data_IF_453978185886
#
_entry.id   IF_453978185886
#
_cell.length_a   1.000
_cell.length_b   1.000
_cell.length_c   1.000
_cell.angle_alpha   90.00
_cell.angle_beta   90.00
_cell.angle_gamma   90.00
#
_symmetry.space_group_name_H-M   'P 1'
#
loop_
_entity.id
_entity.type
_entity.pdbx_description
1 polymer ?
#
# COMPACT_ATOMS: atom_id res chain seq x y z
N UNK A 1 -3.33 45.71 1.44
CA UNK A 1 -4.09 45.05 0.65
C UNK A 1 -4.47 44.26 0.86
N UNK A 2 -6.00 43.60 1.30
CA UNK A 2 -6.39 42.84 1.58
C UNK A 2 -6.05 41.67 0.87
N UNK A 3 -6.16 40.11 1.69
CA UNK A 3 -6.15 39.15 1.19
C UNK A 3 -7.71 38.78 0.96
N UNK A 4 -7.40 37.99 -0.97
CA UNK A 4 -8.70 37.62 -1.52
C UNK A 4 -9.03 36.20 -0.60
N UNK A 5 -9.85 35.64 0.23
CA UNK A 5 -10.25 34.41 0.36
C UNK A 5 -11.12 33.85 -0.14
N UNK A 6 -10.62 32.79 -1.42
CA UNK A 6 -11.52 32.45 -2.18
C UNK A 6 -12.39 31.51 -1.48
N UNK A 7 -13.69 31.46 -1.65
CA UNK A 7 -14.66 30.36 -0.80
C UNK A 7 -14.21 28.87 -0.92
N UNK A 8 -14.49 27.62 -0.49
CA UNK A 8 -14.96 26.47 -0.16
C UNK A 8 -15.87 25.90 -1.32
N UNK A 9 -16.74 26.32 -1.93
CA UNK A 9 -17.16 26.00 -3.03
C UNK A 9 -16.50 26.75 -4.45
N UNK A 10 -15.84 27.54 -4.29
CA UNK A 10 -14.53 27.66 -5.33
C UNK A 10 -13.44 26.83 -5.72
N UNK A 11 -13.42 25.99 -4.76
CA UNK A 11 -12.44 24.89 -5.02
C UNK A 11 -13.35 23.12 -5.37
N UNK A 12 -14.33 22.77 -5.41
CA UNK A 12 -15.47 21.94 -5.63
C UNK A 12 -15.35 22.00 -7.56
N UNK A 13 -15.55 23.64 -7.85
CA UNK A 13 -15.84 23.51 -9.22
C UNK A 13 -14.26 23.58 -10.46
N UNK A 14 -12.84 23.86 -9.76
CA UNK A 14 -11.65 23.38 -10.10
C UNK A 14 -11.27 21.84 -10.66
N UNK A 15 -12.59 20.88 -10.18
CA UNK A 15 -12.09 19.61 -11.23
C UNK A 15 -12.82 19.20 -11.81
N UNK A 16 -12.52 18.86 -13.16
CA UNK A 16 -13.40 18.46 -14.12
C UNK A 16 -12.96 18.70 -15.68
N UNK A 17 -12.14 19.41 -15.94
CA UNK A 17 -12.11 19.44 -17.20
C UNK A 17 -11.83 17.92 -18.39
N UNK A 18 -12.71 16.80 -17.98
CA UNK A 18 -12.50 15.84 -18.55
C UNK A 18 -12.94 15.79 -20.08
N UNK A 19 -11.65 15.56 -21.06
CA UNK A 19 -11.54 15.39 -22.72
C UNK A 19 -11.92 14.23 -22.41
N UNK A 20 -13.23 13.46 -23.12
CA UNK A 20 -13.09 12.00 -23.70
C UNK A 20 -12.89 12.17 -25.01
N UNK A 21 -11.81 11.17 -25.08
CA UNK A 21 -11.16 10.88 -26.70
C UNK A 21 -12.14 9.50 -26.54
N UNK A 22 -12.45 9.53 -27.65
CA UNK A 22 -13.73 8.34 -27.67
C UNK A 22 -12.87 7.71 -28.83
N UNK A 23 -12.03 6.97 -29.21
CA UNK A 23 -12.20 5.52 -29.86
C UNK A 23 -11.18 4.45 -29.24
N UNK A 24 -12.65 3.04 -29.36
CA UNK A 24 -12.26 2.02 -28.93
C UNK A 24 -11.44 1.78 -27.65
N UNK A 25 -10.98 2.51 -27.08
CA UNK A 25 -9.92 2.52 -26.17
C UNK A 25 -9.99 3.09 -24.49
N UNK A 26 -9.96 2.49 -23.29
CA UNK A 26 -10.59 2.71 -22.02
C UNK A 26 -10.49 4.06 -21.77
N UNK A 27 -11.40 4.69 -21.83
CA UNK A 27 -11.47 6.01 -21.19
C UNK A 27 -10.90 6.26 -19.48
N UNK A 28 -9.57 7.09 -20.03
CA UNK A 28 -8.73 7.47 -18.59
C UNK A 28 -9.33 8.83 -18.25
N UNK A 29 -9.18 9.27 -16.89
CA UNK A 29 -9.43 10.63 -16.99
C UNK A 29 -8.44 11.39 -17.15
N UNK A 30 -8.23 12.81 -17.48
CA UNK A 30 -6.76 13.54 -17.45
C UNK A 30 -7.32 14.19 -16.10
N UNK A 31 -6.18 14.39 -15.31
CA UNK A 31 -5.99 14.99 -14.07
C UNK A 31 -4.80 16.28 -14.30
N UNK A 32 -4.78 17.61 -13.52
CA UNK A 32 -3.99 18.33 -13.54
C UNK A 32 -3.17 18.09 -11.85
N UNK A 33 -1.77 17.31 -11.96
CA UNK A 33 -1.25 17.08 -11.04
C UNK A 33 -0.20 18.39 -10.48
N UNK A 34 -0.74 19.86 -10.56
CA UNK A 34 0.72 21.04 -10.57
C UNK A 34 0.91 21.21 -11.80
N UNK A 35 0.22 21.16 -12.73
CA UNK A 35 0.93 21.51 -13.89
C UNK A 35 1.20 20.45 -14.52
N UNK A 36 1.50 19.64 -14.78
CA UNK A 36 1.18 18.28 -15.09
C UNK A 36 0.13 17.20 -15.34
N UNK A 37 -0.61 17.21 -16.38
CA UNK A 37 -1.08 16.51 -16.76
C UNK A 37 -1.04 15.04 -16.65
N UNK A 38 -1.69 13.98 -15.84
CA UNK A 38 -1.76 12.62 -15.94
C UNK A 38 -2.83 11.60 -16.33
N UNK A 39 -2.78 10.86 -17.00
CA UNK A 39 -3.92 10.09 -17.00
C UNK A 39 -4.38 9.00 -15.96
N UNK A 40 -5.36 8.78 -15.10
CA UNK A 40 -5.82 8.15 -14.05
C UNK A 40 -7.55 7.21 -14.25
N UNK A 41 -7.31 6.31 -13.79
CA UNK A 41 -8.36 5.47 -13.52
C UNK A 41 -9.20 5.29 -12.36
N UNK A 42 -10.24 6.18 -12.01
CA UNK A 42 -11.56 5.82 -11.01
C UNK A 42 -12.23 4.66 -11.07
N UNK A 43 -13.71 4.60 -10.63
CA UNK A 43 -14.04 3.85 -10.91
C UNK A 43 -15.24 4.25 -11.57
N UNK A 44 -15.85 5.63 -11.75
CA UNK A 44 -16.23 6.07 -12.88
C UNK A 44 -15.48 5.98 -14.20
N UNK A 45 -14.38 5.90 -14.33
CA UNK A 45 -14.03 5.08 -15.77
C UNK A 45 -14.27 3.92 -16.06
N UNK A 46 -13.76 3.00 -14.63
CA UNK A 46 -13.39 1.72 -14.81
C UNK A 46 -14.64 0.82 -13.32
N UNK A 47 -15.34 0.82 -13.82
CA UNK A 47 -16.70 0.35 -12.48
C UNK A 47 -16.32 -0.79 -12.26
N UNK A 48 -16.66 -1.31 -10.99
CA UNK A 48 -16.57 -2.28 -10.30
C UNK A 48 -17.58 -3.66 -11.15
N UNK A 49 -18.81 -3.03 -11.57
CA UNK A 49 -19.30 -3.77 -12.50
C UNK A 49 -18.88 -4.32 -13.83
N UNK A 50 -17.96 -3.33 -14.74
CA UNK A 50 -16.75 -3.38 -15.88
C UNK A 50 -15.79 -4.57 -14.87
N UNK A 51 -15.01 -4.52 -14.12
CA UNK A 51 -14.33 -5.42 -13.33
C UNK A 51 -14.88 -6.75 -13.31
N UNK A 52 -16.09 -6.71 -12.43
CA UNK A 52 -16.46 -8.19 -12.63
C UNK A 52 -16.92 -8.85 -14.11
N UNK A 53 -17.20 -8.03 -15.31
CA UNK A 53 -17.13 -8.51 -16.98
C UNK A 53 -16.17 -9.35 -17.25
N UNK A 54 -15.23 -8.33 -16.73
CA UNK A 54 -13.42 -8.59 -17.35
C UNK A 54 -13.13 -10.32 -16.61
N UNK A 55 -13.04 -9.70 -15.34
CA UNK A 55 -12.65 -11.63 -15.06
C UNK A 55 -13.37 -12.47 -14.20
N UNK A 56 -14.92 -12.03 -15.48
CA UNK A 56 -15.96 -13.17 -14.91
C UNK A 56 -15.82 -14.68 -15.02
N UNK A 57 -14.83 -14.95 -16.07
CA UNK A 57 -14.15 -16.48 -16.03
C UNK A 57 -12.80 -16.58 -15.77
N UNK A 58 -12.50 -15.77 -14.71
CA UNK A 58 -11.10 -16.27 -14.33
C UNK A 58 -10.86 -16.48 -12.91
N UNK A 59 -10.19 -17.41 -12.34
CA UNK A 59 -9.93 -17.41 -10.80
C UNK A 59 -8.18 -16.93 -10.69
N UNK A 60 -8.84 -16.11 -9.43
CA UNK A 60 -7.38 -15.77 -8.71
C UNK A 60 -6.74 -16.52 -7.84
N UNK A 61 -5.86 -16.46 -8.24
CA UNK A 61 -5.15 -17.64 -6.58
C UNK A 61 -4.08 -16.90 -6.43
N UNK A 62 -4.24 -16.34 -4.80
CA UNK A 62 -3.04 -15.46 -3.95
C UNK A 62 -2.10 -16.47 -3.52
N UNK A 63 -0.86 -16.13 -3.99
CA UNK A 63 0.01 -17.14 -3.52
C UNK A 63 0.68 -16.34 -2.02
N UNK A 64 0.82 -17.04 -1.22
CA UNK A 64 1.43 -16.18 -0.14
C UNK A 64 0.15 -15.62 1.12
N UNK A 65 0.00 -15.98 1.94
CA UNK A 65 -1.03 -14.76 3.03
C UNK A 65 -0.62 -14.30 3.96
N UNK A 66 0.62 -13.46 3.87
CA UNK A 66 1.41 -12.77 4.61
C UNK A 66 0.79 -11.32 4.97
N UNK A 67 1.42 -10.17 4.71
CA UNK A 67 1.09 -9.12 4.65
C UNK A 67 -0.02 -8.54 3.49
N UNK A 68 0.46 -8.98 2.27
CA UNK A 68 -0.49 -8.44 1.07
C UNK A 68 -1.92 -8.79 0.96
N UNK A 69 -1.40 -10.09 1.21
CA UNK A 69 -2.20 -11.37 0.81
C UNK A 69 -3.60 -11.37 1.23
N UNK A 70 -3.85 -11.79 2.83
CA UNK A 70 -5.38 -11.23 3.51
C UNK A 70 -5.73 -9.97 2.94
N UNK A 71 -5.62 -9.07 2.91
CA UNK A 71 -6.42 -7.59 2.42
C UNK A 71 -6.77 -7.93 0.96
N UNK A 72 -5.71 -8.36 -0.01
CA UNK A 72 -6.11 -8.46 -1.32
C UNK A 72 -7.49 -9.27 -1.86
N UNK A 73 -7.08 -10.37 -1.10
CA UNK A 73 -8.04 -11.99 -0.95
C UNK A 73 -9.55 -11.28 -0.47
N UNK A 74 -9.63 -11.02 0.42
CA UNK A 74 -10.96 -10.64 0.96
C UNK A 74 -11.45 -9.97 0.21
N UNK A 75 -11.04 -8.57 0.00
CA UNK A 75 -11.07 -7.25 -0.84
C UNK A 75 -11.63 -7.47 -2.08
N UNK A 76 -10.91 -8.88 -3.31
CA UNK A 76 -11.71 -8.93 -3.91
C UNK A 76 -12.85 -10.28 -3.82
N UNK A 77 -12.52 -10.91 -2.42
CA UNK A 77 -14.25 -12.19 -2.36
C UNK A 77 -15.01 -11.16 -1.90
N UNK A 78 -14.96 -9.88 -0.97
CA UNK A 78 -16.39 -9.14 -0.84
C UNK A 78 -16.37 -8.45 -1.99
N UNK A 79 -15.79 -8.23 -3.24
CA UNK A 79 -16.14 -7.70 -4.29
C UNK A 79 -16.44 -8.56 -5.51
N UNK A 80 -16.78 -9.84 -5.07
CA UNK A 80 -17.66 -10.85 -5.65
C UNK A 80 -16.89 -11.46 -6.46
N UNK A 81 -15.34 -11.24 -7.00
CA UNK A 81 -14.44 -12.03 -7.59
C UNK A 81 -14.16 -14.06 -7.35
N UNK A 82 -13.95 -14.37 -7.83
CA UNK A 82 -13.48 -16.02 -7.80
C UNK A 82 -12.09 -16.25 -7.12
N UNK A 83 -12.18 -16.27 -5.89
CA UNK A 83 -10.62 -16.64 -5.47
C UNK A 83 -10.24 -17.48 -4.77
N UNK A 84 -8.94 -18.21 -5.21
CA UNK A 84 -8.59 -18.85 -4.01
C UNK A 84 -7.05 -19.07 -3.36
N UNK A 85 -7.08 -19.50 -2.34
CA UNK A 85 -5.43 -19.28 -1.96
C UNK A 85 -4.48 -20.27 -1.90
N UNK A 86 -3.11 -19.93 -2.11
CA UNK A 86 -1.96 -20.77 -2.18
C UNK A 86 -1.03 -20.48 -1.11
N UNK A 87 -1.06 -21.30 -0.19
CA UNK A 87 -0.43 -21.05 0.83
C UNK A 87 0.15 -22.25 1.98
N UNK A 88 1.67 -22.46 1.81
CA UNK A 88 2.18 -23.59 2.13
C UNK A 88 1.84 -23.91 3.41
N UNK A 89 1.62 -25.06 3.63
CA UNK A 89 1.60 -25.50 5.29
C UNK A 89 2.33 -25.48 6.53
N UNK A 90 3.73 -25.03 5.99
CA UNK A 90 4.76 -25.31 6.70
C UNK A 90 4.95 -23.68 7.63
N UNK A 91 4.07 -23.19 7.03
CA UNK A 91 4.09 -21.57 7.79
C UNK A 91 2.94 -21.61 7.88
N UNK A 92 2.82 -22.28 9.42
CA UNK A 92 1.74 -22.42 10.35
C UNK A 92 1.14 -21.23 10.53
N UNK A 93 1.36 -20.45 10.71
CA UNK A 93 1.00 -18.91 11.00
C UNK A 93 -0.24 -18.49 9.78
N UNK A 94 0.45 -18.32 8.78
CA UNK A 94 -0.56 -17.72 7.59
C UNK A 94 -1.34 -19.06 6.95
N UNK A 95 -1.17 -20.33 7.45
CA UNK A 95 -2.11 -21.07 7.05
C UNK A 95 -3.32 -20.63 8.23
N UNK A 96 -3.10 -20.45 9.25
CA UNK A 96 -3.99 -20.93 10.16
C UNK A 96 -4.88 -19.52 10.29
N UNK A 97 -3.84 -18.13 9.67
CA UNK A 97 -5.24 -17.04 9.80
C UNK A 97 -5.90 -17.31 8.18
N UNK A 98 -5.34 -17.59 7.22
CA UNK A 98 -5.81 -18.12 6.30
C UNK A 98 -7.65 -18.92 6.34
N UNK A 99 -7.60 -19.72 7.63
CA UNK A 99 -8.40 -20.73 8.03
C UNK A 99 -9.16 -20.09 8.50
N UNK A 100 -8.88 -19.18 9.32
CA UNK A 100 -9.42 -18.29 10.78
C UNK A 100 -10.14 -16.87 9.70
N UNK A 101 -10.13 -16.92 8.43
CA UNK A 101 -10.83 -15.62 7.56
C UNK A 101 -11.47 -16.11 6.45
N UNK A 102 -11.92 -17.54 6.73
CA UNK A 102 -12.73 -18.51 6.23
C UNK A 102 -12.25 -19.02 5.08
N UNK A 103 -10.94 -19.59 4.58
CA UNK A 103 -10.45 -20.10 3.55
C UNK A 103 -10.31 -21.29 3.81
N UNK A 104 -11.19 -22.43 3.27
CA UNK A 104 -11.69 -23.67 3.39
C UNK A 104 -10.69 -24.95 2.66
N UNK A 105 -9.59 -25.33 3.46
CA UNK A 105 -8.70 -26.70 2.93
C UNK A 105 -9.56 -27.22 2.25
N UNK A 106 -8.75 -27.73 0.67
CA UNK A 106 -9.28 -28.35 -0.57
C UNK A 106 -10.54 -27.90 -1.22
N UNK A 107 -10.92 -26.88 -0.66
CA UNK A 107 -11.70 -26.22 -1.35
C UNK A 107 -11.94 -24.63 -2.18
N UNK A 108 -10.87 -23.46 -0.89
CA UNK A 108 -10.34 -22.11 -1.19
C UNK A 108 -9.48 -22.42 -0.96
N UNK A 109 -8.43 -23.25 0.05
CA UNK A 109 -6.96 -22.54 0.36
C UNK A 109 -6.20 -24.08 -0.13
N UNK A 110 -5.55 -24.27 -0.60
CA UNK A 110 -4.56 -25.22 -1.27
C UNK A 110 -2.99 -25.00 -0.79
N UNK A 111 -2.18 -26.03 -1.38
CA UNK A 111 -0.85 -25.91 -1.52
C UNK A 111 -0.41 -24.93 -2.86
N UNK A 112 0.54 -24.43 -2.71
CA UNK A 112 0.74 -23.61 -3.81
C UNK A 112 0.77 -23.87 -5.44
N UNK A 113 1.57 -25.42 -5.90
CA UNK A 113 0.67 -26.02 -6.96
C UNK A 113 -0.52 -25.89 -7.11
N UNK A 114 -0.92 -26.35 -6.48
CA UNK A 114 -2.36 -26.73 -7.02
C UNK A 114 -3.14 -25.50 -7.28
N UNK A 115 -3.36 -24.34 -6.38
CA UNK A 115 -3.49 -23.25 -6.12
C UNK A 115 -3.15 -22.03 -7.80
N UNK A 116 -1.64 -22.79 -8.24
CA UNK A 116 -1.50 -22.02 -9.47
C UNK A 116 -1.94 -22.57 -10.36
N UNK A 117 -2.47 -24.32 -10.52
CA UNK A 117 -3.15 -25.43 -11.40
C UNK A 117 -4.14 -24.39 -12.19
N UNK A 118 -5.38 -24.24 -10.12
CA UNK A 118 -6.51 -24.21 -10.55
C UNK A 118 -6.78 -22.57 -10.48
N UNK A 119 -5.68 -21.57 -10.75
CA UNK A 119 -5.92 -20.21 -11.13
C UNK A 119 -5.51 -19.84 -12.83
N UNK A 120 -6.07 -18.80 -12.93
CA UNK A 120 -6.03 -18.23 -14.26
C UNK A 120 -5.08 -16.83 -13.98
N UNK A 121 -5.26 -16.08 -13.21
CA UNK A 121 -4.48 -14.91 -12.52
C UNK A 121 -3.66 -15.36 -10.92
N UNK A 122 -2.52 -15.73 -11.36
CA UNK A 122 -1.23 -15.82 -10.30
C UNK A 122 -1.21 -14.61 -9.37
N UNK A 123 -1.54 -14.31 -8.50
CA UNK A 123 -1.26 -13.39 -7.55
C UNK A 123 0.30 -13.71 -6.77
N UNK A 124 0.75 -13.91 -6.84
CA UNK A 124 2.34 -13.55 -6.54
C UNK A 124 2.40 -12.78 -5.23
N UNK A 125 1.95 -12.84 -3.88
CA UNK A 125 1.83 -11.91 -2.71
C UNK A 125 2.88 -12.63 -1.54
N UNK A 126 4.11 -13.55 -1.51
CA UNK A 126 4.97 -13.94 -0.64
C UNK A 126 6.03 -12.87 -0.65
N UNK A 127 6.64 -12.54 0.24
CA UNK A 127 7.85 -11.29 0.38
C UNK A 127 8.84 -11.60 -0.88
N UNK A 128 9.37 -10.71 -1.35
CA UNK A 128 10.85 -10.73 -2.32
C UNK A 128 11.14 -11.55 -2.81
N UNK A 129 12.10 -11.52 -0.94
CA UNK A 129 12.89 -12.51 -1.08
C UNK A 129 12.39 -14.50 -1.20
N UNK A 130 11.27 -14.30 -0.76
CA UNK A 130 10.90 -15.74 -0.76
C UNK A 130 10.29 -15.85 -2.43
N UNK A 131 9.75 -15.34 -3.06
CA UNK A 131 9.84 -15.09 -4.96
C UNK A 131 10.73 -16.18 -5.18
N UNK A 132 11.50 -15.47 -4.95
CA UNK A 132 12.80 -16.73 -5.84
C UNK A 132 12.82 -18.08 -5.19
N UNK A 133 12.66 -18.38 -4.44
CA UNK A 133 12.20 -20.32 -4.20
C UNK A 133 11.03 -20.07 -4.19
N UNK A 134 9.70 -19.68 -4.71
CA UNK A 134 8.69 -20.47 -4.77
C UNK A 134 8.51 -20.65 -6.33
N UNK A 135 9.62 -18.97 -6.64
CA UNK A 135 8.97 -19.39 -8.37
C UNK A 135 9.25 -20.61 -9.20
N UNK A 136 10.38 -21.28 -9.14
CA UNK A 136 10.08 -22.74 -10.11
C UNK A 136 8.83 -23.57 -9.80
N UNK A 137 8.36 -23.64 -8.46
CA UNK A 137 6.92 -24.49 -8.95
C UNK A 137 6.15 -23.69 -9.08
N UNK A 138 6.05 -21.97 -9.09
CA UNK A 138 4.79 -21.59 -9.79
C UNK A 138 4.73 -21.59 -11.35
N UNK A 139 6.21 -21.33 -12.15
CA UNK A 139 6.63 -21.60 -13.19
C UNK A 139 6.41 -22.89 -13.91
N UNK A 140 6.54 -23.79 -13.38
CA UNK A 140 6.19 -25.49 -13.59
C UNK A 140 4.75 -25.80 -13.67
N UNK A 141 3.75 -24.63 -13.26
CA UNK A 141 2.12 -24.61 -12.95
C UNK A 141 1.11 -23.79 -14.11
N UNK A 142 2.34 -22.68 -14.30
CA UNK A 142 1.60 -21.84 -15.08
C UNK A 142 1.23 -22.72 -16.66
N UNK A 143 0.29 -21.82 -17.22
CA UNK A 143 -0.55 -21.92 -18.43
C UNK A 143 -0.18 -21.06 -19.24
N UNK A 144 0.19 -21.34 -20.86
CA UNK A 144 -0.65 -20.11 -21.80
C UNK A 144 -1.93 -19.26 -21.43
N UNK A 145 -1.59 -18.29 -21.48
CA UNK A 145 -2.54 -17.33 -21.15
C UNK A 145 -2.94 -17.31 -19.87
N UNK A 146 -1.89 -17.51 -18.74
CA UNK A 146 -2.16 -17.23 -17.68
C UNK A 146 -1.50 -15.50 -17.45
N UNK A 147 -2.15 -14.46 -16.33
CA UNK A 147 -1.58 -13.46 -15.59
C UNK A 147 -1.04 -14.15 -14.44
N UNK A 148 0.86 -13.30 -14.13
CA UNK A 148 1.31 -13.56 -13.31
C UNK A 148 1.08 -11.97 -12.90
N UNK A 149 0.99 -11.48 -11.48
CA UNK A 149 0.52 -10.19 -10.78
C UNK A 149 1.41 -10.25 -9.46
N UNK A 150 2.02 -8.88 -10.10
CA UNK A 150 2.82 -8.78 -8.45
C UNK A 150 1.90 -7.75 -7.45
N UNK A 151 2.64 -7.38 -6.90
CA UNK A 151 2.61 -5.46 -5.96
C UNK A 151 3.07 -4.72 -5.81
N UNK A 152 4.34 -5.62 -6.22
CA UNK A 152 5.49 -4.85 -6.45
C UNK A 152 6.81 -5.32 -7.51
N UNK A 153 7.23 -4.51 -8.15
CA UNK A 153 7.94 -4.34 -9.32
C UNK A 153 9.49 -5.26 -8.73
N UNK A 154 9.91 -5.70 -7.89
CA UNK A 154 11.21 -5.97 -7.68
C UNK A 154 11.61 -7.05 -8.20
N UNK A 155 10.84 -8.44 -8.23
CA UNK A 155 11.46 -9.55 -9.09
C UNK A 155 11.64 -9.49 -10.55
N UNK A 156 10.77 -8.65 -11.09
CA UNK A 156 10.94 -8.18 -12.54
C UNK A 156 11.50 -7.52 -12.96
N UNK A 157 12.07 -6.55 -12.33
CA UNK A 157 13.56 -5.75 -12.38
C UNK A 157 14.60 -6.35 -12.28
N UNK A 158 14.80 -7.08 -10.76
CA UNK A 158 15.72 -7.60 -10.61
C UNK A 158 15.96 -9.14 -11.26
N UNK A 159 15.40 -9.79 -12.35
CA UNK A 159 15.50 -10.97 -12.77
C UNK A 159 16.75 -11.97 -12.82
N UNK A 160 17.70 -11.15 -12.86
CA UNK A 160 19.16 -11.61 -13.12
C UNK A 160 19.66 -12.55 -11.91
N UNK A 161 19.21 -11.08 -10.56
CA UNK A 161 19.08 -11.27 -9.00
C UNK A 161 17.72 -12.79 -8.51
N UNK A 162 17.07 -12.24 -9.01
CA UNK A 162 15.81 -12.73 -8.13
C UNK A 162 15.60 -14.37 -8.88
N UNK A 163 15.85 -14.48 -10.22
CA UNK A 163 15.64 -15.86 -11.06
C UNK A 163 14.19 -15.73 -11.98
N UNK A 164 13.39 -14.27 -11.52
CA UNK A 164 12.22 -14.94 -11.83
C UNK A 164 11.79 -14.07 -13.11
N UNK A 165 11.79 -14.85 -14.13
CA UNK A 165 11.60 -14.65 -15.46
C UNK A 165 10.01 -15.50 -15.80
N UNK A 166 9.27 -14.61 -16.09
CA UNK A 166 7.92 -15.58 -16.85
C UNK A 166 8.10 -15.83 -17.79
N UNK A 167 7.18 -17.17 -18.50
CA UNK A 167 7.28 -17.69 -19.63
C UNK A 167 6.28 -16.26 -20.67
N UNK A 168 6.67 -16.73 -21.92
CA UNK A 168 6.51 -15.86 -22.97
C UNK A 168 5.14 -15.57 -23.48
N UNK A 169 4.06 -16.82 -22.83
CA UNK A 169 2.76 -17.20 -23.20
C UNK A 169 1.68 -16.73 -22.26
N UNK A 170 2.39 -15.69 -21.33
CA UNK A 170 1.16 -15.62 -19.88
C UNK A 170 1.45 -13.73 -20.06
N UNK A 171 0.90 -13.58 -19.44
CA UNK A 171 0.87 -12.04 -19.07
C UNK A 171 1.52 -11.35 -17.88
N UNK A 172 1.84 -10.17 -17.84
CA UNK A 172 2.78 -10.09 -16.30
C UNK A 172 2.47 -8.22 -16.31
N UNK A 173 1.89 -8.29 -14.85
CA UNK A 173 0.95 -7.15 -14.86
C UNK A 173 1.38 -6.68 -13.45
N UNK A 174 0.80 -6.19 -12.95
CA UNK A 174 1.56 -5.31 -10.94
C UNK A 174 0.03 -4.23 -10.76
N UNK A 175 -0.22 -4.07 -9.51
CA UNK A 175 -0.75 -3.41 -9.21
C UNK A 175 -0.28 -3.28 -8.07
N UNK A 176 0.57 -1.95 -7.27
CA UNK A 176 1.25 -1.42 -6.21
C UNK A 176 -0.04 -0.64 -5.49
N UNK A 177 -0.58 -1.18 -4.45
CA UNK A 177 -1.43 -0.15 -3.74
C UNK A 177 -0.57 0.42 -3.05
N UNK A 178 -0.51 1.88 -2.71
CA UNK A 178 0.68 2.44 -1.26
C UNK A 178 0.31 2.57 -0.42
N UNK A 179 0.16 1.48 0.34
CA UNK A 179 -0.29 1.31 1.60
C UNK A 179 0.58 -0.27 1.89
N UNK A 180 0.59 -0.48 3.35
CA UNK A 180 0.40 -1.60 3.67
C UNK A 180 -0.71 -2.33 4.05
N UNK A 181 -0.76 -3.59 3.96
CA UNK A 181 -2.48 -4.85 3.16
C UNK A 181 -3.01 -4.59 4.98
N UNK A 182 -2.96 -4.11 5.99
CA UNK A 182 -3.83 -3.89 6.75
C UNK A 182 -4.31 -2.81 6.68
N UNK A 183 -4.19 -1.24 6.03
CA UNK A 183 -4.37 -0.32 5.83
C UNK A 183 -4.77 -0.35 4.41
N UNK A 184 -4.57 -1.33 3.38
CA UNK A 184 -5.23 -1.75 2.23
C UNK A 184 -6.78 -2.54 2.71
N UNK A 185 -7.07 -2.84 3.95
CA UNK A 185 -8.18 -3.68 3.99
C UNK A 185 -8.99 -2.70 4.91
N UNK A 186 -8.09 -1.93 5.51
CA UNK A 186 -8.93 -0.59 6.66
C UNK A 186 -9.81 0.27 5.75
N UNK A 187 -9.06 0.78 4.64
CA UNK A 187 -9.63 1.94 3.91
C UNK A 187 -10.97 1.07 2.72
N UNK A 188 -10.74 -0.04 2.36
CA UNK A 188 -11.52 -1.34 1.56
C UNK A 188 -12.67 -0.40 2.19
N UNK A 189 -12.66 -1.07 3.57
CA UNK A 189 -14.17 -1.00 3.98
C UNK A 189 -14.68 0.20 5.28
N UNK A 190 -13.53 1.00 4.89
CA UNK A 190 -14.44 2.60 5.35
C UNK A 190 -14.96 3.22 3.70
N UNK A 191 -14.68 2.66 2.94
CA UNK A 191 -14.84 2.98 1.21
C UNK A 191 -14.44 4.35 0.93
N UNK A 192 -13.16 4.65 1.55
CA UNK A 192 -11.65 5.24 0.63
C UNK A 192 -11.25 4.70 -0.16
N UNK A 193 -10.34 3.55 0.02
CA UNK A 193 -9.06 3.00 -1.09
C UNK A 193 -8.40 3.27 -0.48
N UNK A 194 -7.16 2.28 -1.35
CA UNK A 194 -5.64 3.37 -1.27
C UNK A 194 -5.27 3.15 -2.58
N UNK A 195 -4.94 4.30 -2.95
CA UNK A 195 -4.20 4.78 -4.39
C UNK A 195 -3.03 3.45 -4.88
N UNK A 196 -3.50 3.26 -6.10
CA UNK A 196 -2.52 2.50 -6.43
C UNK A 196 -1.95 2.68 -8.00
N UNK A 197 -0.30 2.52 -8.21
CA UNK A 197 0.16 2.07 -9.68
C UNK A 197 0.07 1.45 -10.03
N UNK A 198 -0.42 1.21 -11.73
CA UNK A 198 -0.51 -0.09 -12.27
C UNK A 198 0.36 -0.23 -13.58
N UNK A 199 0.72 -1.49 -13.75
CA UNK A 199 1.77 -1.48 -14.57
C UNK A 199 1.56 -2.71 -15.52
N UNK A 200 1.92 -2.44 -17.16
CA UNK A 200 1.76 -3.94 -17.46
C UNK A 200 3.51 -4.50 -18.58
N UNK A 201 4.11 -5.45 -17.97
CA UNK A 201 5.25 -5.90 -18.02
C UNK A 201 5.17 -6.71 -19.21
N UNK A 202 4.36 -7.55 -19.64
CA UNK A 202 4.04 -8.52 -20.82
C UNK A 202 2.85 -8.74 -21.18
N UNK A 203 2.33 -8.83 -21.90
CA UNK A 203 0.78 -8.54 -23.35
C UNK A 203 1.18 -9.28 -24.02
N UNK A 204 0.74 -10.95 -23.04
CA UNK A 204 1.04 -12.25 -24.12
C UNK A 204 -0.75 -12.55 -24.88
N UNK A 205 -1.87 -11.95 -24.13
CA UNK A 205 -3.22 -12.07 -24.65
C UNK A 205 -3.99 -11.08 -25.03
N UNK A 206 -3.47 -9.72 -24.95
CA UNK A 206 -4.15 -8.43 -25.65
C UNK A 206 -4.91 -8.21 -24.82
N UNK A 207 -4.94 -8.94 -23.44
CA UNK A 207 -5.79 -8.33 -22.03
C UNK A 207 -5.05 -7.98 -20.72
N UNK A 208 -4.06 -8.14 -21.11
CA UNK A 208 -2.98 -7.83 -19.92
C UNK A 208 -3.70 -6.38 -19.01
N UNK A 209 -3.80 -5.40 -20.09
CA UNK A 209 -4.04 -3.95 -19.41
C UNK A 209 -5.72 -3.98 -18.91
N UNK A 210 -6.35 -4.51 -19.49
CA UNK A 210 -7.40 -5.01 -18.71
C UNK A 210 -7.73 -5.53 -17.48
N UNK A 211 -7.21 -6.87 -17.58
CA UNK A 211 -7.08 -7.20 -16.19
C UNK A 211 -6.43 -6.48 -15.31
N UNK A 212 -5.48 -5.83 -15.65
CA UNK A 212 -4.29 -5.04 -14.66
C UNK A 212 -5.44 -4.15 -13.73
N UNK A 213 -6.53 -3.61 -14.49
CA UNK A 213 -7.28 -2.76 -14.34
C UNK A 213 -8.41 -3.08 -13.41
N UNK A 214 -8.82 -4.31 -14.24
CA UNK A 214 -9.98 -4.82 -13.43
C UNK A 214 -9.93 -4.93 -11.87
N UNK A 215 -8.23 -6.18 -11.65
CA UNK A 215 -7.94 -6.25 -10.50
C UNK A 215 -7.36 -4.88 -9.79
N UNK A 216 -6.89 -3.86 -10.14
CA UNK A 216 -6.48 -2.57 -9.06
C UNK A 216 -8.39 -1.91 -8.81
N UNK A 217 -9.46 -1.95 -9.05
CA UNK A 217 -10.31 -1.82 -8.84
C UNK A 217 -11.17 -2.72 -8.06
N UNK A 218 -10.52 -4.11 -8.05
CA UNK A 218 -11.10 -5.32 -7.64
C UNK A 218 -10.80 -5.36 -5.91
N UNK A 219 -9.39 -5.26 -5.22
CA UNK A 219 -9.20 -4.90 -4.79
C UNK A 219 -9.48 -3.65 -3.58
N UNK A 220 -10.00 -2.44 -4.55
CA UNK A 220 -10.54 -1.46 -3.63
C UNK A 220 -10.00 -0.38 -3.61
N UNK A 221 -9.03 -0.24 -4.72
CA UNK A 221 -8.40 1.09 -4.98
C UNK A 221 -8.92 2.27 -5.23
N UNK A 222 -8.36 3.45 -4.37
CA UNK A 222 -9.25 4.66 -4.50
C UNK A 222 -9.18 5.45 -5.77
N UNK A 223 -8.04 5.50 -6.51
CA UNK A 223 -7.59 5.12 -8.11
C UNK A 223 -6.34 5.04 -8.63
N UNK A 224 -6.52 4.46 -9.90
CA UNK A 224 -5.26 3.37 -10.30
C UNK A 224 -4.76 4.83 -11.22
N UNK A 225 -3.00 4.97 -11.34
CA UNK A 225 -2.58 5.90 -12.20
C UNK A 225 -1.15 4.79 -12.85
N UNK A 226 -1.02 4.98 -14.48
CA UNK A 226 -0.14 4.00 -14.98
C UNK A 226 1.22 4.64 -14.49
N UNK A 227 2.27 2.99 -14.65
CA UNK A 227 3.68 3.35 -13.75
C UNK A 227 4.58 2.04 -15.03
N UNK A 228 5.03 1.80 -14.83
CA UNK A 228 6.44 0.86 -15.14
C UNK A 228 6.69 0.15 -13.78
N UNK A 229 7.15 -1.19 -14.15
CA UNK A 229 7.56 -2.01 -12.99
C UNK A 229 9.01 -1.26 -12.43
N UNK A 230 9.84 -1.00 -13.12
CA UNK A 230 11.15 -0.17 -12.84
C UNK A 230 10.85 1.08 -12.35
N UNK A 231 9.68 2.31 -12.52
CA UNK A 231 9.91 3.48 -11.56
C UNK A 231 9.14 3.33 -10.07
N UNK A 232 8.10 2.40 -10.63
CA UNK A 232 7.55 1.73 -9.25
C UNK A 232 8.31 1.23 -8.16
N UNK A 233 9.54 0.27 -8.70
CA UNK A 233 10.44 -0.57 -7.95
C UNK A 233 11.35 0.71 -7.18
N UNK A 234 11.93 1.72 -8.06
CA UNK A 234 12.80 3.16 -7.63
C UNK A 234 12.14 3.61 -6.43
N UNK A 235 10.41 4.68 -7.02
CA UNK A 235 9.98 5.30 -6.22
C UNK A 235 9.55 4.16 -5.26
N UNK A 236 9.23 3.36 -4.91
CA UNK A 236 9.02 2.61 -3.55
C UNK A 236 10.10 2.25 -2.80
N UNK A 237 10.56 1.78 -3.31
CA UNK A 237 12.30 1.55 -2.53
C UNK A 237 12.59 2.66 -2.22
N UNK A 238 12.70 3.25 -2.56
CA UNK A 238 13.36 5.00 -1.91
C UNK A 238 12.02 5.16 -0.83
N UNK A 239 10.97 5.53 -0.95
CA UNK A 239 10.49 6.00 -0.24
C UNK A 239 9.78 5.03 1.47
N UNK A 240 9.56 3.86 1.28
CA UNK A 240 10.21 3.03 2.49
C UNK A 240 11.55 3.13 3.08
N UNK A 241 12.56 3.89 2.76
CA UNK A 241 14.32 3.90 2.88
C UNK A 241 13.90 5.50 3.49
N UNK A 242 13.18 6.21 2.64
CA UNK A 242 13.10 7.55 3.21
C UNK A 242 12.26 8.01 4.13
N UNK A 243 10.76 8.77 3.43
CA UNK A 243 10.31 10.22 4.15
C UNK A 243 8.80 8.79 4.66
N UNK A 244 8.80 7.52 4.36
CA UNK A 244 7.87 6.29 4.71
C UNK A 244 8.23 6.13 6.22
N UNK A 245 8.70 5.58 6.03
CA UNK A 245 9.71 4.70 7.49
C UNK A 245 11.46 5.36 7.83
N UNK A 246 11.85 4.92 6.88
CA UNK A 246 13.51 5.16 7.39
C UNK A 246 14.01 6.24 7.98
N UNK A 247 13.82 7.29 7.10
CA UNK A 247 14.15 8.99 7.74
C UNK A 247 13.35 9.32 8.32
N UNK A 248 11.91 8.78 8.12
CA UNK A 248 10.79 9.47 9.33
C UNK A 248 11.03 8.81 11.03
N UNK A 249 11.65 7.88 11.24
CA UNK A 249 12.07 7.01 12.43
C UNK A 249 13.12 7.59 12.84
N UNK A 250 14.11 7.90 12.04
CA UNK A 250 15.80 8.59 12.07
C UNK A 250 15.47 9.74 12.23
N UNK A 251 14.54 10.72 11.77
CA UNK A 251 14.20 12.26 12.53
C UNK A 251 13.62 12.15 13.73
N UNK A 252 12.70 11.37 14.26
CA UNK A 252 12.08 11.57 15.43
C UNK A 252 13.02 11.25 16.27
N UNK A 253 13.86 9.91 16.44
CA UNK A 253 15.34 9.21 17.07
C UNK A 253 15.84 10.58 17.32
N UNK A 254 16.63 11.53 16.59
CA UNK A 254 17.30 12.76 16.55
C UNK A 254 16.85 13.74 17.34
N UNK A 255 15.95 14.06 17.17
CA UNK A 255 14.68 15.27 17.96
C UNK A 255 14.71 14.17 19.99
N UNK A 256 14.20 13.30 19.80
CA UNK A 256 14.19 12.63 20.84
C UNK A 256 15.40 12.76 21.85
N UNK A 257 16.74 11.87 20.93
CA UNK A 257 17.91 12.27 21.84
C UNK A 257 18.08 13.73 22.19
N UNK A 258 18.01 14.37 21.40
CA UNK A 258 18.52 15.99 21.62
C UNK A 258 17.58 16.56 22.69
N UNK A 259 16.42 16.45 22.74
CA UNK A 259 15.74 16.82 23.65
C UNK A 259 15.52 16.38 25.01
N UNK A 260 15.75 14.89 25.24
CA UNK A 260 16.65 14.42 26.54
C UNK A 260 18.09 14.52 26.95
N UNK A 261 19.01 14.79 25.64
CA UNK A 261 20.13 15.30 26.02
C UNK A 261 20.42 16.97 26.63
N UNK A 262 19.18 17.50 26.63
CA UNK A 262 19.18 18.67 27.02
C UNK A 262 17.90 18.87 28.56
N UNK A 263 17.85 17.65 29.39
CA UNK A 263 17.23 17.42 29.95
C UNK A 263 15.54 17.58 29.83
N UNK A 264 15.07 17.22 29.12
CA UNK A 264 13.64 17.06 29.10
C UNK A 264 12.94 16.04 29.48
N UNK A 265 12.08 15.41 29.83
CA UNK A 265 11.28 14.36 30.64
C UNK A 265 11.14 12.91 29.40
N UNK A 266 11.40 12.11 29.46
CA UNK A 266 11.08 10.86 28.52
C UNK A 266 9.62 11.07 27.59
N UNK A 267 8.62 11.17 28.46
CA UNK A 267 7.45 11.46 28.37
C UNK A 267 7.76 13.24 27.52
N UNK A 268 7.99 13.86 27.96
CA UNK A 268 7.92 15.15 27.58
C UNK A 268 8.47 15.08 26.07
N UNK A 269 9.67 14.29 26.17
CA UNK A 269 10.89 14.67 23.94
C UNK A 269 9.55 13.31 23.87
N UNK A 270 9.08 12.29 23.92
CA UNK A 270 8.07 11.83 22.92
C UNK A 270 6.79 12.59 22.61
N UNK A 271 6.20 13.36 23.56
CA UNK A 271 5.07 13.89 23.28
C UNK A 271 5.49 15.06 21.94
N UNK A 272 6.44 15.71 22.02
CA UNK A 272 6.92 16.75 21.32
C UNK A 272 8.00 16.04 20.04
N UNK A 273 7.67 14.79 20.18
CA UNK A 273 8.31 14.23 18.70
C UNK A 273 7.40 13.52 18.08
N UNK A 274 6.89 12.43 18.33
CA UNK A 274 6.16 11.27 18.84
C UNK A 274 4.44 11.55 18.33
N UNK A 275 3.92 11.54 19.32
CA UNK A 275 2.67 11.86 19.96
C UNK A 275 2.13 13.00 18.81
N UNK A 276 2.36 14.41 19.28
CA UNK A 276 1.43 14.98 18.39
C UNK A 276 1.89 14.99 17.21
N UNK A 277 3.18 14.75 16.48
CA UNK A 277 3.20 14.49 14.86
C UNK A 277 1.99 13.69 14.27
N UNK A 278 1.70 11.77 15.16
CA UNK A 278 0.81 11.28 14.59
C UNK A 278 -0.45 11.72 15.15
N UNK A 279 -0.74 11.84 16.05
CA UNK A 279 -2.47 12.20 16.22
C UNK A 279 -3.21 13.72 15.87
N UNK A 280 -2.26 14.53 15.62
CA UNK A 280 -2.84 16.01 15.44
C UNK A 280 -2.40 16.09 14.25
N UNK A 281 -0.66 16.87 14.05
CA UNK A 281 -0.10 17.48 12.69
C UNK A 281 -0.04 16.56 11.40
N UNK A 282 -0.26 15.18 11.43
CA UNK A 282 0.17 14.49 10.25
C UNK A 282 -1.31 14.48 9.47
N UNK A 283 -2.33 14.08 10.61
CA UNK A 283 -4.02 14.12 10.21
C UNK A 283 -4.36 15.37 9.77
N UNK A 284 -3.95 16.59 9.85
CA UNK A 284 -4.22 17.84 9.13
C UNK A 284 -3.68 17.54 8.25
N UNK A 285 -2.20 17.47 7.80
CA UNK A 285 -1.49 17.51 6.65
C UNK A 285 -2.64 16.67 5.40
N UNK A 286 -2.76 15.11 5.92
CA UNK A 286 -3.40 14.32 5.35
C UNK A 286 -5.49 14.88 4.87
N UNK A 287 -5.64 15.49 5.95
CA UNK A 287 -7.49 16.18 5.32
C UNK A 287 -7.00 17.21 4.76
N UNK A 288 -5.75 18.41 4.81
CA UNK A 288 -6.10 19.63 4.16
C UNK A 288 -5.03 20.15 3.60
N UNK A 289 -4.04 19.28 3.40
CA UNK A 289 -2.44 19.87 2.89
C UNK A 289 -1.99 20.46 3.94
N UNK A 290 -0.22 20.77 3.65
CA UNK A 290 0.42 21.07 4.44
C UNK A 290 0.35 23.15 5.09
N UNK A 291 0.08 23.81 3.63
CA UNK A 291 0.13 25.05 3.91
C UNK A 291 -0.79 25.44 5.19
N UNK A 292 -2.22 23.86 5.00
CA UNK A 292 -3.38 24.66 5.57
C UNK A 292 -2.90 24.07 6.60
N UNK A 293 -2.00 23.09 7.29
CA UNK A 293 -1.87 22.90 8.83
C UNK A 293 -1.15 23.97 9.30
N UNK A 294 -0.14 24.63 8.96
CA UNK A 294 0.61 25.94 9.10
C UNK A 294 0.07 26.92 9.38
N UNK A 295 -1.12 27.50 8.52
CA UNK A 295 -2.49 28.37 8.52
C UNK A 295 -3.26 28.24 10.16
N UNK A 296 -2.99 27.04 10.68
CA UNK A 296 -3.69 26.65 11.55
C UNK A 296 -3.02 26.32 13.29
N UNK A 297 -1.86 27.00 12.78
CA UNK A 297 -0.99 27.07 13.85
C UNK A 297 -0.41 28.21 14.91
N UNK A 298 0.36 28.39 16.23
CA UNK A 298 0.47 29.60 16.20
C UNK A 298 1.37 30.74 15.40
N UNK A 299 1.46 31.90 15.34
CA UNK A 299 2.86 32.54 14.86
C UNK A 299 4.08 32.08 14.62
N UNK A 300 4.18 31.75 16.23
CA UNK A 300 5.70 31.43 16.67
C UNK A 300 5.81 30.00 16.22
N UNK A 301 4.96 29.28 15.74
CA UNK A 301 5.00 27.99 15.28
C UNK A 301 5.29 28.05 14.10
N UNK A 302 4.23 28.72 13.13
CA UNK A 302 4.79 29.27 11.75
C UNK A 302 5.76 29.78 11.54
N UNK A 303 6.46 30.62 12.20
CA UNK A 303 7.71 30.99 11.55
C UNK A 303 8.60 30.17 11.84
N UNK A 304 8.76 29.65 13.34
CA UNK A 304 9.55 28.39 13.31
C UNK A 304 10.21 27.60 12.31
N UNK A 305 8.95 27.02 11.92
CA UNK A 305 8.65 25.71 10.74
C UNK A 305 9.48 25.93 9.50
N UNK A 306 8.68 27.61 9.16
CA UNK A 306 8.79 28.21 8.24
C UNK A 306 10.40 28.65 7.63
N UNK A 307 11.33 29.17 9.13
CA UNK A 307 12.59 29.74 8.84
C UNK A 307 13.32 28.04 9.07
N UNK A 308 13.11 26.95 9.48
CA UNK A 308 13.64 25.48 9.65
C UNK A 308 13.50 25.19 8.36
N UNK A 309 12.48 25.01 8.06
CA UNK A 309 11.98 24.26 6.70
C UNK A 309 13.29 23.83 5.44
N UNK A 310 13.73 25.07 5.11
CA UNK A 310 14.76 24.86 4.19
C UNK A 310 16.17 24.65 4.98
N UNK A 311 16.61 24.64 5.49
CA UNK A 311 17.47 24.00 6.54
C UNK A 311 17.67 22.39 6.31
N UNK A 312 16.64 22.15 7.31
CA UNK A 312 16.17 20.46 7.10
C UNK A 312 16.45 19.97 5.24
N UNK A 313 15.56 20.79 4.78
CA UNK A 313 15.50 20.08 2.89
C UNK A 313 17.22 20.58 2.36
N UNK A 314 17.89 21.05 3.01
CA UNK A 314 19.13 21.47 2.05
C UNK A 314 19.93 19.80 2.90
N UNK A 315 19.74 19.94 4.08
CA UNK A 315 20.71 18.62 4.81
C UNK A 315 20.29 17.30 4.32
N UNK A 316 18.84 17.16 3.90
CA UNK A 316 18.58 16.12 3.70
C UNK A 316 18.56 15.43 2.46
N UNK A 317 18.46 16.44 1.22
CA UNK A 317 18.44 16.33 -0.18
C UNK A 317 19.49 15.59 -0.96
N UNK A 318 20.74 15.76 -0.37
CA UNK A 318 22.13 14.67 -0.44
C UNK A 318 21.85 13.32 0.07
N UNK A 319 21.39 13.15 1.05
CA UNK A 319 21.19 11.80 1.71
C UNK A 319 20.30 10.91 0.98
N UNK A 320 19.26 11.64 0.20
CA UNK A 320 18.05 11.29 -0.39
C UNK A 320 18.42 10.87 -2.04
N UNK A 321 19.34 11.75 -2.76
CA UNK A 321 20.09 11.58 -3.87
C UNK A 321 21.06 10.15 -3.99
N UNK A 322 21.54 10.25 -2.58
CA UNK A 322 22.64 8.74 -2.31
C UNK A 322 21.63 7.63 -2.50
N UNK A 323 20.25 7.67 -1.56
CA UNK A 323 19.25 6.48 -1.83
C UNK A 323 19.12 6.22 -3.01
N UNK A 324 18.79 7.40 -3.43
CA UNK A 324 18.05 7.06 -5.18
C UNK A 324 18.86 6.28 -6.02
N UNK A 325 20.19 6.17 -5.55
CA UNK A 325 21.57 6.55 -6.08
C UNK A 325 21.80 4.90 -5.84
N UNK A 326 21.76 4.60 -5.00
CA UNK A 326 21.81 2.81 -4.45
C UNK A 326 20.62 1.90 -4.57
N UNK A 327 19.61 2.89 -4.82
CA UNK A 327 18.57 1.89 -5.26
C UNK A 327 18.36 1.76 -6.77
N UNK A 328 18.65 2.45 -7.45
CA UNK A 328 18.96 2.38 -8.93
C UNK A 328 20.25 1.73 -9.25
N UNK A 329 21.44 1.33 -8.94
CA UNK A 329 22.40 0.49 -8.55
C UNK A 329 22.19 -1.00 -8.38
N UNK A 330 20.84 -1.11 -7.81
CA UNK A 330 20.20 -2.87 -7.15
C UNK A 330 21.55 -2.70 -6.15
N UNK A 331 22.11 -1.98 -5.45
CA UNK A 331 22.57 -2.23 -4.27
C UNK A 331 21.08 -2.77 -2.89
N UNK A 332 20.62 -2.18 -2.97
CA UNK A 332 19.69 -2.34 -1.88
C UNK A 332 18.97 -3.50 -2.06
N UNK A 333 18.85 -3.78 -3.63
CA UNK A 333 18.20 -5.30 -3.80
C UNK A 333 19.41 -6.30 -3.61
N UNK A 334 20.26 -6.79 -3.29
CA UNK A 334 21.14 -7.45 -3.54
C UNK A 334 21.79 -7.68 -1.96
N UNK A 335 21.32 -6.70 -0.97
CA UNK A 335 21.31 -6.48 0.30
C UNK A 335 19.97 -7.38 0.83
N UNK A 336 18.98 -7.32 0.39
CA UNK A 336 17.40 -7.52 1.05
C UNK A 336 17.50 -9.07 0.67
N UNK A 337 18.03 -9.18 -0.95
CA UNK A 337 18.36 -10.72 -1.01
C UNK A 337 18.81 -11.57 -0.46
N UNK A 338 20.15 -11.16 0.06
CA UNK A 338 21.30 -11.56 0.60
C UNK A 338 20.73 -11.87 2.24
N UNK A 339 20.14 -11.15 3.14
CA UNK A 339 19.67 -10.87 4.31
C UNK A 339 18.68 -10.97 4.87
N UNK A 340 17.27 -10.84 3.80
CA UNK A 340 16.06 -11.48 4.31
C UNK A 340 16.08 -12.82 3.49
N UNK A 341 16.53 -13.31 2.54
CA UNK A 341 16.35 -15.04 2.25
C UNK A 341 16.73 -15.65 3.23
N UNK A 342 17.88 -15.53 4.10
CA UNK A 342 18.24 -16.76 5.13
C UNK A 342 17.70 -16.91 6.00
N UNK A 343 17.96 -18.41 6.70
CA UNK A 343 17.48 -18.82 7.81
C UNK A 343 16.84 -17.99 9.06
N UNK A 344 18.08 -17.15 8.92
CA UNK A 344 18.54 -16.77 10.83
C UNK A 344 17.99 -15.21 10.54
N UNK A 345 16.95 -15.04 9.20
CA UNK A 345 16.30 -13.43 9.31
C UNK A 345 15.38 -13.08 10.33
N UNK A 346 14.64 -13.90 10.15
CA UNK A 346 13.41 -14.13 11.15
C UNK A 346 14.20 -13.51 13.07
N UNK A 347 15.32 -14.36 12.83
CA UNK A 347 15.86 -14.04 14.50
C UNK A 347 16.44 -12.92 14.29
N UNK A 348 17.02 -12.05 13.14
CA UNK A 348 17.68 -11.45 13.00
C UNK A 348 16.63 -9.70 13.70
N UNK A 349 15.97 -9.88 12.37
CA UNK A 349 14.16 -9.01 12.45
C UNK A 349 13.94 -9.34 14.16
N UNK A 350 13.55 -10.06 14.96
CA UNK A 350 13.17 -9.87 16.08
C UNK A 350 13.69 -9.40 16.74
N UNK A 351 15.53 -9.91 16.63
CA UNK A 351 16.21 -8.60 18.02
C UNK A 351 16.01 -7.49 17.40
N UNK A 352 16.00 -7.00 16.01
CA UNK A 352 16.42 -5.20 15.83
C UNK A 352 14.73 -4.71 16.13
N UNK A 353 13.78 -5.69 16.26
CA UNK A 353 12.26 -5.29 16.74
C UNK A 353 12.15 -4.72 18.06
N UNK A 354 12.78 -5.77 18.80
CA UNK A 354 12.98 -6.02 20.25
C UNK A 354 14.32 -4.80 20.65
N UNK A 355 15.09 -4.55 20.06
CA UNK A 355 15.79 -3.01 20.53
C UNK A 355 15.14 -2.02 20.16
N UNK A 356 14.51 -2.01 18.93
CA UNK A 356 13.28 -0.65 19.11
C UNK A 356 12.68 -0.89 20.33
N UNK A 357 11.79 -1.58 20.36
CA UNK A 357 10.66 -1.53 21.27
C UNK A 357 10.89 -2.05 23.03
N UNK A 358 12.41 -1.98 23.26
CA UNK A 358 12.92 -1.67 24.29
C UNK A 358 13.72 -0.44 24.62
N UNK A 359 13.58 0.15 23.37
CA UNK A 359 14.42 1.88 23.85
C UNK A 359 13.92 2.47 25.09
N UNK A 360 14.54 3.55 25.14
CA UNK A 360 13.80 4.47 25.62
C UNK A 360 12.55 5.06 25.61
N UNK A 361 12.44 5.82 24.40
CA UNK A 361 11.66 6.35 23.20
C UNK A 361 10.79 5.70 23.38
N UNK A 362 10.58 4.68 23.05
CA UNK A 362 9.45 3.60 22.60
C UNK A 362 8.65 2.84 23.73
N UNK A 363 9.37 2.60 24.96
CA UNK A 363 9.18 2.52 26.00
C UNK A 363 7.99 3.95 26.80
N UNK A 364 8.79 4.87 27.00
CA UNK A 364 7.70 6.10 26.68
C UNK A 364 6.48 6.54 26.14
N UNK A 365 6.83 6.14 24.91
CA UNK A 365 5.58 5.83 23.99
C UNK A 365 4.22 5.30 24.74
N UNK A 366 4.99 3.87 24.92
CA UNK A 366 4.09 2.83 25.49
C UNK A 366 3.44 3.55 26.54
N UNK A 367 3.27 4.09 27.50
CA UNK A 367 3.28 4.55 28.64
C UNK A 367 2.53 5.64 28.05
N UNK A 368 2.62 6.56 27.05
CA UNK A 368 2.07 7.82 27.08
C UNK A 368 0.64 6.94 26.24
N UNK A 369 0.35 6.29 25.61
CA UNK A 369 -0.32 5.56 24.54
C UNK A 369 -1.05 4.81 25.59
N UNK A 370 -0.86 4.45 27.01
CA UNK A 370 -1.60 3.28 27.74
C UNK A 370 -2.79 4.72 28.82
N UNK A 371 -1.99 5.77 28.60
CA UNK A 371 -2.86 6.94 29.44
C UNK A 371 -3.72 7.61 28.05
N UNK A 372 -3.74 7.69 27.26
CA UNK A 372 -4.98 7.71 26.33
C UNK A 372 -6.39 7.55 26.84
N UNK A 373 -7.82 8.47 26.87
CA UNK A 373 -8.36 7.84 26.75
C UNK A 373 -9.38 7.00 26.29
N UNK A 374 -9.83 5.39 26.53
CA UNK A 374 -10.42 5.19 25.44
C UNK A 374 -11.24 5.45 24.53
N UNK A 375 -11.20 5.59 23.05
CA UNK A 375 -12.18 5.42 22.19
C UNK A 375 -13.41 5.17 22.54
N UNK A 376 -14.87 5.65 22.42
CA UNK A 376 -15.86 5.31 22.94
C UNK A 376 -15.87 4.48 21.69
N UNK A 377 -16.25 2.96 21.75
CA UNK A 377 -16.96 2.29 20.57
C UNK A 377 -17.45 3.14 19.47
N UNK A 378 -17.19 3.44 18.27
CA UNK A 378 -18.24 3.89 17.24
C UNK A 378 -19.64 2.85 17.43
N UNK A 379 -20.98 3.38 17.88
CA UNK A 379 -22.01 2.98 17.89
C UNK A 379 -22.39 2.11 16.36
N UNK A 380 -22.16 0.91 15.92
CA UNK A 380 -22.38 0.24 14.84
C UNK A 380 -24.05 0.64 14.62
N UNK A 381 -24.02 1.34 13.81
CA UNK A 381 -25.65 1.39 13.11
C UNK A 381 -26.60 0.78 12.66
N UNK A 382 -26.64 -0.75 13.81
CA UNK A 382 -27.43 -1.60 13.82
C UNK A 382 -28.90 -1.11 14.17
N UNK A 383 -29.83 -0.38 13.31
CA UNK A 383 -31.22 -0.22 13.16
C UNK A 383 -31.59 0.00 11.82
N UNK A 384 -31.65 -1.14 10.97
CA UNK A 384 -32.70 -1.51 9.79
C UNK A 384 -33.33 -2.74 10.12
N UNK A 385 -34.37 -3.13 11.00
CA UNK A 385 -35.11 -3.98 10.99
C UNK A 385 -36.51 -3.27 11.71
N UNK A 386 -37.25 -2.57 10.48
CA UNK A 386 -38.61 -2.98 10.17
C UNK A 386 -39.76 -2.90 11.23
N UNK A 387 -40.99 -2.12 10.78
CA UNK A 387 -41.98 -1.96 11.38
C UNK A 387 -42.88 -2.08 9.98
N UNK A 388 -43.06 -3.42 9.56
CA UNK A 388 -44.35 -3.75 9.10
C UNK A 388 -45.55 -4.25 10.27
N UNK A 389 -45.92 -3.10 10.24
CA UNK A 389 -47.02 -3.78 11.16
C UNK A 389 -48.92 -3.23 11.10
N UNK A 390 -49.45 -2.96 9.89
CA UNK A 390 -50.38 -2.35 10.09
C UNK A 390 -51.55 -3.41 10.97
N UNK A 391 -53.08 -3.13 11.52
CA UNK A 391 -53.68 -3.39 12.17
C UNK A 391 -54.86 -2.49 12.36
N UNK A 392 -55.61 -2.47 11.14
CA UNK A 392 -56.62 -2.28 11.54
C UNK A 392 -57.62 -2.32 12.58
N UNK A 393 -58.52 -1.61 12.93
CA UNK A 393 -60.16 -0.90 13.48
C UNK A 393 -60.09 -0.12 13.78
#
# INVERSE_FOLDING_TARGET
>A
VAPVFLSLTDRADFLLFALSQTQGDEIMALIDFGGEKETVVTRKEFSLAKARKVLKNETIAIIGYGVQGPAQALNLKDNGFKVIIGQAKEFKRDWDRACKDGWVPGKTLFDIPEAVRRGTIIQILVSDAAQRKVWPVIKANLKPGDAVYFSHGFSIVYKEQTGVIPPKDVDVIMVAPKGSGTSVRRNFLSGAGINSSFAVGQDATGRAKERCMALGIGIGSGYLFPTTFQKEVYSDLTGERGVLMGALAGMMHAQYDVLRANGHSPSEAFNETVEELTQSLIRLVDENGMDWMYSNCSATAQHGALKWRPIFWKANLPVFKKLYASVKAGTETREVIRDCGGKDYQKYLSRKLADIHNSEMWLAGAAVRSLRPKEKAKATASTAKGIGGRTSN
#
